data_IF_481427395626
#
_entry.id   IF_481427395626
#
_cell.length_a   1.000
_cell.length_b   1.000
_cell.length_c   1.000
_cell.angle_alpha   90.00
_cell.angle_beta   90.00
_cell.angle_gamma   90.00
#
_symmetry.space_group_name_H-M   'P 1'
#
loop_
_entity.id
_entity.type
_entity.pdbx_description
1 polymer ?
#
# COMPACT_ATOMS: atom_id res chain seq x y z
N UNK A 1 -29.51 -29.91 42.49
CA UNK A 1 -29.41 -29.59 41.17
C UNK A 1 -27.75 -28.82 41.26
N UNK A 2 -27.21 -28.45 42.97
CA UNK A 2 -26.01 -28.01 42.98
C UNK A 2 -24.58 -29.20 43.09
N UNK A 3 -25.14 -30.13 43.55
CA UNK A 3 -24.31 -30.99 42.85
C UNK A 3 -23.69 -31.39 41.57
N UNK A 4 -25.12 -31.04 40.40
CA UNK A 4 -24.46 -31.48 39.31
C UNK A 4 -24.09 -30.18 38.73
N UNK A 5 -24.18 -28.67 39.43
CA UNK A 5 -23.53 -27.73 38.46
C UNK A 5 -22.02 -28.05 39.33
N UNK A 6 -21.66 -28.69 40.77
CA UNK A 6 -20.37 -28.73 40.89
C UNK A 6 -19.85 -29.78 40.22
N UNK A 7 -20.22 -30.87 40.22
CA UNK A 7 -19.87 -32.23 38.82
C UNK A 7 -19.43 -31.53 37.52
N UNK A 8 -19.89 -30.52 36.57
CA UNK A 8 -19.88 -30.09 35.79
C UNK A 8 -18.43 -28.51 35.71
N UNK A 9 -18.30 -28.17 36.79
CA UNK A 9 -17.43 -27.30 37.18
C UNK A 9 -16.18 -27.91 37.40
N UNK A 10 -16.59 -29.18 37.94
CA UNK A 10 -14.66 -30.07 38.34
C UNK A 10 -14.31 -30.87 36.95
N UNK A 11 -15.70 -31.01 35.85
CA UNK A 11 -14.89 -31.61 35.08
C UNK A 11 -14.57 -30.75 33.86
N UNK A 12 -14.80 -29.95 34.20
CA UNK A 12 -14.13 -28.33 32.88
C UNK A 12 -15.10 -28.67 31.87
N UNK A 13 -16.59 -28.32 31.79
CA UNK A 13 -17.98 -28.54 31.37
C UNK A 13 -18.15 -27.02 31.56
N UNK A 14 -17.77 -26.31 30.93
CA UNK A 14 -18.08 -24.81 31.71
C UNK A 14 -19.50 -24.22 30.80
N UNK A 15 -20.08 -24.58 29.25
CA UNK A 15 -21.10 -24.08 29.10
C UNK A 15 -21.99 -25.29 29.49
N UNK A 16 -21.99 -26.04 30.29
CA UNK A 16 -23.12 -26.94 31.17
C UNK A 16 -23.21 -26.43 32.59
N UNK A 17 -22.07 -26.53 32.92
CA UNK A 17 -21.42 -25.73 34.30
C UNK A 17 -22.59 -23.99 34.19
N UNK A 18 -22.42 -23.46 33.62
CA UNK A 18 -22.87 -22.04 33.56
C UNK A 18 -24.31 -22.18 33.02
N UNK A 19 -25.43 -22.63 32.11
CA UNK A 19 -26.57 -23.77 32.03
C UNK A 19 -27.36 -23.79 33.31
N UNK A 20 -26.79 -24.90 34.11
CA UNK A 20 -26.99 -25.51 35.41
C UNK A 20 -26.74 -24.37 36.45
N UNK A 21 -25.90 -23.51 36.75
CA UNK A 21 -26.00 -22.64 37.77
C UNK A 21 -26.77 -21.52 37.32
N UNK A 22 -26.49 -20.78 36.10
CA UNK A 22 -27.62 -19.97 35.95
C UNK A 22 -29.64 -21.02 36.23
N UNK A 23 -29.65 -21.29 35.81
CA UNK A 23 -30.72 -21.92 36.09
C UNK A 23 -31.12 -21.96 37.48
N UNK A 24 -30.04 -22.58 38.46
CA UNK A 24 -30.48 -22.88 39.74
C UNK A 24 -30.79 -21.71 40.56
N UNK A 25 -29.57 -20.72 40.06
CA UNK A 25 -29.75 -19.64 40.16
C UNK A 25 -31.46 -18.69 40.46
N UNK A 26 -31.42 -18.56 39.20
CA UNK A 26 -32.83 -18.37 38.49
C UNK A 26 -34.49 -19.08 39.18
N UNK A 27 -34.13 -19.90 39.76
CA UNK A 27 -34.93 -20.51 40.54
C UNK A 27 -35.41 -19.97 42.11
N UNK A 28 -33.80 -19.81 42.47
CA UNK A 28 -33.58 -19.48 43.99
C UNK A 28 -33.02 -18.16 44.24
N UNK A 29 -33.55 -16.95 43.89
CA UNK A 29 -32.77 -15.74 43.46
C UNK A 29 -32.71 -15.25 44.79
N UNK A 30 -32.98 -15.77 45.83
CA UNK A 30 -33.17 -15.11 47.62
C UNK A 30 -31.76 -16.10 48.15
N UNK A 31 -31.32 -17.16 47.56
CA UNK A 31 -30.53 -18.05 48.54
C UNK A 31 -29.18 -17.12 48.02
N UNK A 32 -28.45 -17.25 48.99
CA UNK A 32 -27.02 -16.76 49.01
C UNK A 32 -26.07 -17.52 49.05
N UNK A 33 -26.31 -18.93 49.67
CA UNK A 33 -25.23 -19.97 48.51
C UNK A 33 -25.34 -20.49 47.62
N UNK A 34 -26.35 -20.52 46.90
CA UNK A 34 -26.73 -20.59 45.16
C UNK A 34 -25.72 -19.32 44.27
N UNK A 35 -26.52 -18.35 44.94
CA UNK A 35 -25.52 -17.28 44.87
C UNK A 35 -24.09 -17.20 44.58
N UNK A 36 -23.26 -16.99 45.36
CA UNK A 36 -22.19 -17.16 46.32
C UNK A 36 -21.05 -18.14 45.04
N UNK A 37 -22.15 -19.59 44.86
CA UNK A 37 -21.38 -20.57 44.21
C UNK A 37 -21.06 -20.15 42.36
N UNK A 38 -22.76 -19.73 41.96
CA UNK A 38 -22.84 -19.50 41.14
C UNK A 38 -21.81 -17.85 40.51
N UNK A 39 -22.09 -17.07 41.25
CA UNK A 39 -21.13 -15.33 41.06
C UNK A 39 -19.78 -16.10 40.95
N UNK A 40 -19.01 -16.67 41.98
CA UNK A 40 -17.53 -17.09 42.05
C UNK A 40 -17.21 -17.42 41.18
N UNK A 41 -17.88 -18.81 40.26
CA UNK A 41 -17.60 -19.81 39.16
C UNK A 41 -17.49 -18.39 38.23
N UNK A 42 -18.62 -17.60 37.75
CA UNK A 42 -18.37 -16.28 37.09
C UNK A 42 -17.21 -15.36 36.94
N UNK A 43 -17.06 -15.32 37.92
CA UNK A 43 -15.64 -14.81 38.49
C UNK A 43 -14.35 -15.28 38.66
N UNK A 44 -14.19 -16.51 38.61
CA UNK A 44 -12.99 -17.20 38.32
C UNK A 44 -13.04 -17.28 37.06
N UNK A 45 -13.96 -17.53 35.95
CA UNK A 45 -13.64 -17.56 34.72
C UNK A 45 -13.27 -16.18 34.11
N UNK A 46 -13.84 -15.20 34.72
CA UNK A 46 -13.82 -14.06 34.21
C UNK A 46 -12.55 -13.84 34.22
N UNK A 47 -11.94 -13.88 35.57
CA UNK A 47 -10.57 -13.76 35.87
C UNK A 47 -9.34 -14.72 35.02
N UNK A 48 -9.44 -16.02 35.13
CA UNK A 48 -8.63 -17.05 34.07
C UNK A 48 -8.81 -17.56 32.86
N UNK A 49 -9.95 -16.75 31.94
CA UNK A 49 -9.49 -17.68 30.47
C UNK A 49 -8.95 -17.17 29.60
N UNK A 50 -7.88 -17.20 28.83
CA UNK A 50 -7.07 -16.93 27.85
C UNK A 50 -7.93 -15.76 26.80
N UNK A 51 -9.37 -15.81 26.47
CA UNK A 51 -9.83 -14.97 25.54
C UNK A 51 -10.50 -13.61 26.58
N UNK A 52 -9.80 -12.53 25.63
CA UNK A 52 -10.30 -11.33 26.72
C UNK A 52 -12.09 -11.31 26.43
N UNK A 53 -12.63 -11.53 25.06
CA UNK A 53 -14.02 -11.60 24.71
C UNK A 53 -15.05 -12.13 25.66
N UNK A 54 -14.21 -13.55 25.76
CA UNK A 54 -15.00 -14.87 27.25
C UNK A 54 -15.05 -14.30 28.68
N UNK A 55 -13.65 -13.58 29.07
CA UNK A 55 -13.64 -13.19 30.17
C UNK A 55 -14.68 -11.90 30.55
N UNK A 56 -14.65 -10.98 29.45
CA UNK A 56 -15.69 -9.69 29.53
C UNK A 56 -16.95 -10.59 29.68
N UNK A 57 -17.45 -11.22 28.34
CA UNK A 57 -18.56 -12.22 28.77
C UNK A 57 -19.25 -12.75 29.69
N UNK A 58 -18.33 -13.12 30.83
CA UNK A 58 -18.78 -13.69 31.90
C UNK A 58 -18.42 -12.96 33.73
N UNK A 59 -17.41 -11.50 33.52
CA UNK A 59 -17.84 -10.22 34.22
C UNK A 59 -19.13 -9.72 33.78
N UNK A 60 -19.78 -9.79 32.39
CA UNK A 60 -20.98 -9.44 32.70
C UNK A 60 -22.02 -9.94 33.00
N UNK A 61 -22.07 -11.08 32.74
CA UNK A 61 -22.63 -12.20 33.39
C UNK A 61 -22.94 -12.00 34.72
N UNK A 62 -21.43 -12.04 35.56
CA UNK A 62 -21.47 -11.78 37.22
C UNK A 62 -22.42 -10.85 37.37
N UNK A 63 -21.97 -9.60 36.89
CA UNK A 63 -22.53 -7.94 37.00
C UNK A 63 -24.43 -8.18 37.25
N UNK A 64 -24.85 -8.94 36.11
CA UNK A 64 -26.04 -8.97 36.18
C UNK A 64 -26.61 -10.21 37.30
N UNK A 65 -25.96 -11.01 37.60
CA UNK A 65 -26.48 -11.66 38.64
C UNK A 65 -26.49 -11.16 39.69
N UNK A 66 -25.36 -10.58 40.36
CA UNK A 66 -24.97 -9.23 41.37
C UNK A 66 -26.03 -8.49 41.52
N UNK A 67 -26.65 -7.61 40.51
CA UNK A 67 -27.91 -6.71 40.33
C UNK A 67 -28.82 -7.82 40.89
N UNK A 68 -29.30 -8.74 40.24
CA UNK A 68 -30.22 -9.75 40.13
C UNK A 68 -30.56 -10.17 41.83
N UNK A 69 -29.28 -10.49 42.13
CA UNK A 69 -29.46 -10.86 44.23
C UNK A 69 -29.71 -10.04 44.76
N UNK A 70 -29.02 -8.70 44.19
CA UNK A 70 -28.98 -7.84 45.49
C UNK A 70 -30.73 -6.80 45.45
N UNK A 71 -31.39 -7.36 44.15
CA UNK A 71 -32.91 -6.87 43.96
C UNK A 71 -33.58 -7.77 44.55
N UNK A 72 -33.16 -9.13 44.67
CA UNK A 72 -34.26 -9.95 44.98
C UNK A 72 -34.71 -10.38 46.35
N UNK A 73 -32.85 -10.14 46.99
CA UNK A 73 -32.82 -10.71 48.72
C UNK A 73 -33.25 -9.96 49.37
N UNK A 74 -33.69 -10.25 50.51
CA UNK A 74 -34.56 -9.56 51.84
C UNK A 74 -32.95 -8.93 52.25
N UNK A 75 -32.83 -7.78 52.18
CA UNK A 75 -31.42 -6.66 52.86
C UNK A 75 -31.63 -7.24 54.35
N UNK A 76 -30.42 -7.31 55.16
CA UNK A 76 -30.01 -7.12 56.10
C UNK A 76 -28.55 -6.39 56.51
N UNK A 77 -28.35 -5.81 57.17
CA UNK A 77 -26.96 -5.22 57.47
C UNK A 77 -25.60 -6.13 56.98
N UNK A 78 -25.68 -7.26 57.74
CA UNK A 78 -24.69 -7.66 57.33
C UNK A 78 -25.07 -8.31 55.65
N UNK A 79 -25.65 -8.65 54.43
CA UNK A 79 -26.04 -9.00 53.79
C UNK A 79 -25.66 -7.49 52.32
N UNK A 80 -26.16 -6.60 53.31
CA UNK A 80 -25.40 -5.15 52.32
C UNK A 80 -23.76 -5.02 52.63
N UNK A 81 -23.46 -5.42 53.72
CA UNK A 81 -21.53 -5.50 53.56
C UNK A 81 -21.39 -6.61 52.43
N UNK A 82 -22.00 -7.98 52.55
CA UNK A 82 -21.47 -8.73 52.16
C UNK A 82 -21.93 -8.43 50.13
N UNK A 83 -23.08 -8.03 49.81
CA UNK A 83 -23.09 -7.18 48.16
C UNK A 83 -21.98 -6.32 47.97
N UNK A 84 -21.84 -5.01 49.04
CA UNK A 84 -20.68 -4.60 48.92
C UNK A 84 -19.39 -5.10 48.24
N UNK A 85 -18.32 -6.51 49.30
CA UNK A 85 -17.89 -6.95 48.93
C UNK A 85 -18.09 -7.85 47.87
N UNK A 86 -18.95 -7.89 47.21
CA UNK A 86 -18.94 -8.43 45.88
C UNK A 86 -18.61 -7.41 44.84
N UNK A 87 -19.45 -6.64 45.16
CA UNK A 87 -19.56 -5.33 44.20
C UNK A 87 -17.78 -5.07 43.59
N UNK A 88 -17.39 -4.80 44.88
CA UNK A 88 -16.03 -4.47 44.75
C UNK A 88 -14.73 -5.81 44.59
N UNK A 89 -15.30 -6.98 44.78
CA UNK A 89 -14.24 -8.17 43.71
C UNK A 89 -14.47 -8.22 42.09
N UNK A 90 -15.69 -7.91 41.91
CA UNK A 90 -16.21 -7.69 40.42
C UNK A 90 -15.56 -6.20 39.83
N UNK A 91 -15.51 -5.16 40.26
CA UNK A 91 -14.69 -4.10 40.10
C UNK A 91 -13.68 -4.10 40.27
N UNK A 92 -12.90 -4.88 40.71
CA UNK A 92 -11.35 -5.34 40.49
C UNK A 92 -11.15 -6.11 38.72
N UNK A 93 -12.05 -7.38 39.09
CA UNK A 93 -11.61 -7.88 38.03
C UNK A 93 -12.39 -7.05 36.57
N UNK A 94 -13.04 -6.58 36.61
CA UNK A 94 -13.79 -5.50 35.34
C UNK A 94 -12.42 -4.17 35.18
N UNK A 95 -11.76 -3.78 36.53
CA UNK A 95 -10.89 -2.94 36.18
C UNK A 95 -9.55 -3.77 35.30
N UNK A 96 -9.36 -4.64 36.13
CA UNK A 96 -7.51 -5.41 35.59
C UNK A 96 -8.10 -5.54 34.27
N UNK A 97 -9.70 -6.14 33.70
CA UNK A 97 -9.65 -6.48 31.99
C UNK A 97 -9.58 -5.14 31.50
N UNK A 98 -10.10 -3.76 31.73
CA UNK A 98 -9.51 -3.00 30.97
C UNK A 98 -8.55 -2.36 30.62
N UNK A 99 -7.34 -2.24 31.91
CA UNK A 99 -5.91 -2.20 31.83
C UNK A 99 -5.49 -3.30 31.41
N UNK A 100 -5.76 -4.49 31.04
CA UNK A 100 -4.91 -5.29 29.90
C UNK A 100 -5.51 -5.28 28.77
N UNK A 101 -7.03 -4.61 28.35
CA UNK A 101 -6.72 -4.13 27.11
C UNK A 101 -6.54 -3.24 26.72
N UNK A 102 -6.46 -2.15 27.42
CA UNK A 102 -5.86 -0.56 26.59
C UNK A 102 -4.40 -1.55 26.78
N UNK A 103 -3.66 -2.24 27.67
CA UNK A 103 -2.05 -2.18 27.34
C UNK A 103 -1.78 -2.94 25.92
N UNK A 104 -3.03 -3.89 25.92
CA UNK A 104 -2.36 -4.54 24.85
C UNK A 104 -2.70 -3.49 23.25
N UNK A 105 -4.37 -2.93 23.45
CA UNK A 105 -4.22 -1.91 22.23
C UNK A 105 -3.07 -0.53 22.08
N UNK A 106 -2.27 -0.63 23.16
CA UNK A 106 -1.18 0.51 22.95
C UNK A 106 0.08 0.23 22.90
N UNK A 107 0.52 -1.33 23.01
CA UNK A 107 1.41 -2.24 22.74
C UNK A 107 0.88 -2.35 20.95
N UNK A 108 0.11 -2.92 20.56
CA UNK A 108 -0.06 -3.07 19.08
C UNK A 108 0.13 -1.66 18.05
N UNK A 109 -0.40 -0.61 18.78
CA UNK A 109 -0.60 1.11 18.26
C UNK A 109 1.10 1.37 18.34
N UNK A 110 2.02 0.97 19.26
CA UNK A 110 3.34 1.02 19.19
C UNK A 110 4.04 -0.18 18.26
N UNK A 111 3.66 -1.17 17.87
CA UNK A 111 4.01 -1.84 17.24
C UNK A 111 3.80 -1.69 15.52
N UNK A 112 2.48 -0.88 15.27
CA UNK A 112 2.52 -0.23 13.88
C UNK A 112 2.83 1.20 13.78
N UNK A 113 2.90 2.01 14.74
CA UNK A 113 4.11 3.05 14.63
C UNK A 113 5.64 2.52 14.51
N UNK A 114 6.25 1.47 15.06
CA UNK A 114 7.62 1.27 14.74
C UNK A 114 7.76 0.40 13.49
N UNK A 115 6.73 0.04 12.55
CA UNK A 115 6.84 -0.68 11.38
C UNK A 115 6.36 0.83 10.72
N UNK A 116 5.60 1.65 10.38
CA UNK A 116 5.70 2.79 9.95
C UNK A 116 6.93 3.65 10.01
N UNK A 117 7.79 3.67 11.14
CA UNK A 117 9.15 4.45 11.05
C UNK A 117 9.52 3.77 10.43
N UNK A 118 10.16 2.71 10.01
CA UNK A 118 10.52 1.73 9.36
C UNK A 118 10.13 1.57 7.70
N UNK A 119 9.16 1.56 7.34
CA UNK A 119 8.85 1.56 6.27
C UNK A 119 8.80 3.51 5.56
N UNK A 120 8.87 4.73 6.61
CA UNK A 120 8.99 6.36 6.30
C UNK A 120 10.40 6.11 5.58
N UNK A 121 11.83 5.54 6.57
CA UNK A 121 12.79 5.16 6.39
C UNK A 121 13.18 4.60 5.14
N UNK A 122 12.32 3.31 4.80
CA UNK A 122 12.82 3.16 3.36
C UNK A 122 12.06 3.72 2.06
N UNK A 123 11.11 4.40 2.79
CA UNK A 123 11.00 5.24 1.46
C UNK A 123 11.82 6.48 0.97
N UNK A 124 12.64 7.09 2.28
CA UNK A 124 13.39 7.74 2.51
C UNK A 124 14.98 7.13 1.50
N UNK A 125 14.91 5.87 1.57
CA UNK A 125 16.09 5.29 1.03
C UNK A 125 15.95 5.16 -0.85
N UNK A 126 14.87 4.97 -1.10
CA UNK A 126 13.81 4.69 -2.29
C UNK A 126 14.21 5.92 -3.05
N UNK A 127 14.06 7.43 -2.57
CA UNK A 127 14.53 8.44 -2.59
C UNK A 127 15.71 8.95 -3.45
N UNK A 128 16.22 8.44 -2.65
CA UNK A 128 18.30 8.48 -3.20
C UNK A 128 17.86 7.19 -4.22
N UNK A 129 17.64 6.15 -4.40
CA UNK A 129 17.42 4.80 -5.66
C UNK A 129 17.16 5.73 -6.86
N UNK A 130 15.72 6.41 -6.51
CA UNK A 130 15.25 7.04 -7.72
C UNK A 130 16.03 8.03 -8.22
N UNK A 131 16.45 9.31 -7.56
CA UNK A 131 17.26 10.06 -8.03
C UNK A 131 18.72 9.96 -8.72
N UNK A 132 19.09 8.44 -7.86
CA UNK A 132 20.32 7.97 -9.15
C UNK A 132 19.93 7.37 -9.99
N UNK A 133 18.87 6.55 -10.70
CA UNK A 133 18.85 5.82 -11.75
C UNK A 133 18.91 6.90 -13.03
N UNK A 134 19.73 5.81 -13.69
CA UNK A 134 19.98 6.34 -14.78
C UNK A 134 19.91 5.52 -16.43
N UNK A 135 18.76 4.52 -15.86
CA UNK A 135 17.94 3.44 -16.79
C UNK A 135 16.62 3.69 -16.76
N UNK A 136 16.05 3.68 -17.30
CA UNK A 136 14.58 3.24 -17.20
C UNK A 136 13.92 1.84 -16.52
N UNK A 137 15.04 0.95 -16.53
CA UNK A 137 14.40 -0.37 -15.96
C UNK A 137 14.86 -0.29 -14.18
N UNK A 138 15.93 0.60 -13.93
CA UNK A 138 16.33 1.33 -12.61
C UNK A 138 15.35 2.02 -12.16
N UNK A 139 14.74 2.87 -12.91
CA UNK A 139 13.69 3.87 -12.57
C UNK A 139 12.26 2.87 -12.35
N UNK A 140 11.71 2.03 -13.00
CA UNK A 140 10.80 1.10 -13.04
C UNK A 140 10.59 0.86 -11.86
N UNK A 141 11.89 -0.07 -11.13
CA UNK A 141 12.20 -1.26 -9.93
C UNK A 141 11.87 -0.12 -8.98
N UNK A 142 12.45 0.84 -9.14
CA UNK A 142 12.42 1.91 -7.81
C UNK A 142 11.09 2.39 -7.55
N UNK A 143 9.80 2.96 -8.97
CA UNK A 143 8.86 3.06 -8.61
C UNK A 143 8.27 2.03 -8.07
N UNK A 144 8.24 0.43 -8.21
CA UNK A 144 7.71 -0.69 -8.07
C UNK A 144 7.56 -0.80 -6.38
N UNK A 145 9.13 -0.76 -5.95
CA UNK A 145 9.88 -0.83 -4.44
C UNK A 145 9.17 0.58 -3.97
N UNK A 146 8.95 1.90 -4.49
CA UNK A 146 8.23 2.68 -3.63
C UNK A 146 6.95 2.47 -3.23
N UNK A 147 6.14 2.23 -4.08
CA UNK A 147 4.50 1.46 -4.61
C UNK A 147 4.19 0.51 -2.92
N UNK A 148 5.32 -0.36 -3.03
CA UNK A 148 5.42 -1.20 -1.60
C UNK A 148 5.59 -0.88 -0.36
N UNK A 149 6.32 -0.13 -0.40
CA UNK A 149 6.69 0.60 0.86
C UNK A 149 5.59 1.22 1.28
N UNK A 150 4.84 1.96 0.23
CA UNK A 150 4.09 2.88 0.63
C UNK A 150 2.49 2.04 0.71
N UNK A 151 2.54 1.04 0.72
CA UNK A 151 1.07 -0.04 0.98
C UNK A 151 1.47 -0.45 2.10
N UNK A 152 2.64 -0.59 2.98
CA UNK A 152 2.88 -1.43 4.28
C UNK A 152 2.63 -0.23 4.92
N UNK A 153 2.23 1.16 4.73
CA UNK A 153 2.20 2.17 6.03
C UNK A 153 0.66 2.55 6.78
N UNK A 154 0.61 1.91 7.93
CA UNK A 154 -0.85 2.10 8.26
C UNK A 154 -0.99 3.27 8.61
N UNK A 155 -2.41 4.28 8.14
CA UNK A 155 -2.23 5.59 7.94
C UNK A 155 -2.59 6.13 8.62
N UNK A 156 -3.91 5.05 9.78
CA UNK A 156 -4.82 5.70 10.95
C UNK A 156 -3.71 5.46 11.90
N UNK A 157 -2.67 4.66 12.39
CA UNK A 157 -1.59 4.63 13.14
C UNK A 157 -0.46 5.60 13.31
N UNK A 158 -0.45 6.77 12.31
CA UNK A 158 0.81 7.02 11.69
C UNK A 158 0.82 8.22 12.97
N UNK A 159 1.92 8.90 13.75
CA UNK A 159 1.84 10.24 14.57
C UNK A 159 1.68 11.34 13.83
N UNK A 160 1.82 12.02 14.50
CA UNK A 160 1.15 13.80 13.87
C UNK A 160 2.67 14.04 12.99
N UNK A 161 3.99 13.65 13.94
CA UNK A 161 5.02 13.64 13.21
C UNK A 161 5.80 12.77 11.82
N UNK A 162 5.37 11.43 12.07
CA UNK A 162 5.02 10.63 11.05
C UNK A 162 4.18 11.08 9.67
N UNK A 163 3.32 11.63 9.90
CA UNK A 163 2.29 11.80 9.45
C UNK A 163 2.69 13.10 7.90
N UNK A 164 3.54 14.21 8.51
CA UNK A 164 3.65 15.47 8.20
C UNK A 164 5.67 14.94 7.08
N UNK A 165 6.25 13.81 7.59
CA UNK A 165 7.46 13.51 7.03
C UNK A 165 6.69 12.80 5.64
N UNK A 166 5.74 11.83 5.81
CA UNK A 166 4.86 11.17 4.87
C UNK A 166 4.47 12.23 3.66
N UNK A 167 3.74 13.03 3.93
CA UNK A 167 3.28 14.26 3.42
C UNK A 167 4.19 14.79 2.52
N UNK A 168 5.76 15.00 3.03
CA UNK A 168 6.80 15.62 2.24
C UNK A 168 7.27 14.94 1.87
N UNK A 169 7.75 13.61 1.99
CA UNK A 169 7.90 12.78 1.18
C UNK A 169 7.25 12.09 -0.18
N UNK A 170 6.00 12.12 -0.02
CA UNK A 170 4.75 11.75 -1.40
C UNK A 170 5.49 13.00 -2.06
N UNK A 171 5.05 14.13 -2.06
CA UNK A 171 5.62 15.50 -2.17
C UNK A 171 7.16 15.30 -2.81
N UNK A 172 7.87 15.57 -2.08
CA UNK A 172 9.28 15.23 -2.89
C UNK A 172 9.18 13.78 -4.09
N UNK A 173 8.94 12.75 -3.41
CA UNK A 173 9.14 12.05 -4.54
C UNK A 173 8.14 11.93 -5.98
N UNK A 174 7.23 12.63 -6.28
CA UNK A 174 5.99 13.20 -7.14
C UNK A 174 6.94 13.86 -8.57
N UNK A 175 7.62 14.90 -7.51
CA UNK A 175 8.64 16.30 -8.05
C UNK A 175 9.45 15.83 -8.68
N UNK A 176 10.25 14.59 -7.81
CA UNK A 176 11.15 13.69 -8.74
C UNK A 176 11.32 12.99 -9.70
N UNK A 177 10.19 11.96 -9.69
CA UNK A 177 9.82 11.15 -10.43
C UNK A 177 9.94 11.77 -12.01
N UNK A 178 8.75 12.93 -11.89
CA UNK A 178 8.53 14.13 -12.96
C UNK A 178 10.04 14.70 -13.47
N UNK A 179 10.67 14.68 -12.61
CA UNK A 179 12.44 15.35 -13.12
C UNK A 179 12.85 14.25 -13.34
N UNK A 180 13.14 13.33 -13.44
CA UNK A 180 13.78 12.11 -13.64
C UNK A 180 13.26 11.49 -15.33
N UNK A 181 11.58 11.50 -15.19
CA UNK A 181 11.36 11.23 -16.27
C UNK A 181 11.53 12.11 -17.65
N UNK A 182 11.83 12.94 -17.09
CA UNK A 182 12.09 14.30 -17.89
C UNK A 182 14.07 13.94 -18.73
N UNK A 183 14.40 13.82 -17.29
CA UNK A 183 15.65 13.42 -17.99
C UNK A 183 16.10 12.52 -18.55
N UNK A 184 15.35 11.19 -18.22
CA UNK A 184 15.70 9.77 -19.57
C UNK A 184 15.40 10.15 -20.71
N UNK A 185 13.79 10.97 -20.83
CA UNK A 185 13.53 10.73 -21.86
C UNK A 185 14.17 12.10 -22.71
N UNK A 186 14.90 12.79 -22.15
CA UNK A 186 15.77 13.79 -23.34
C UNK A 186 17.28 12.78 -23.55
N UNK A 187 17.61 12.41 -22.53
CA UNK A 187 18.63 11.65 -23.06
C UNK A 187 18.34 9.93 -24.08
N UNK A 188 17.31 9.47 -24.14
CA UNK A 188 16.63 8.75 -25.06
C UNK A 188 16.67 9.63 -26.50
N UNK A 189 16.11 10.92 -26.41
CA UNK A 189 16.21 11.71 -27.53
C UNK A 189 16.94 11.85 -28.40
N UNK A 190 18.26 12.40 -26.89
CA UNK A 190 19.72 12.79 -27.31
C UNK A 190 20.38 11.41 -28.34
N UNK A 191 20.33 10.06 -27.58
CA UNK A 191 20.84 8.77 -28.51
C UNK A 191 20.41 8.95 -29.58
N UNK A 192 18.84 9.23 -29.75
CA UNK A 192 17.68 9.00 -30.92
C UNK A 192 18.36 10.02 -32.03
N UNK A 193 18.43 11.24 -31.79
CA UNK A 193 19.01 12.69 -32.74
C UNK A 193 20.68 12.26 -33.41
N UNK A 194 22.09 11.68 -32.31
CA UNK A 194 22.41 11.31 -32.93
C UNK A 194 22.68 10.09 -34.09
N UNK A 195 22.01 9.31 -33.64
CA UNK A 195 21.51 8.00 -34.48
C UNK A 195 20.92 8.96 -35.64
N UNK A 196 19.91 9.88 -35.81
CA UNK A 196 19.49 10.39 -37.28
C UNK A 196 20.39 11.25 -37.91
N UNK A 197 21.09 11.83 -37.28
CA UNK A 197 22.18 12.88 -37.61
C UNK A 197 23.03 11.77 -38.57
N UNK A 198 23.95 10.64 -38.32
CA UNK A 198 24.20 9.72 -38.53
C UNK A 198 23.84 9.40 -39.87
N UNK A 199 22.69 9.37 -39.61
CA UNK A 199 22.14 8.35 -41.08
C UNK A 199 21.41 9.55 -42.11
N UNK A 200 21.59 10.81 -41.58
CA UNK A 200 21.21 11.85 -42.63
C UNK A 200 22.28 12.04 -43.33
N UNK A 201 23.39 12.24 -42.38
CA UNK A 201 25.17 12.18 -43.20
C UNK A 201 25.07 10.95 -44.15
N UNK A 202 25.16 10.14 -43.94
CA UNK A 202 25.19 8.71 -44.71
C UNK A 202 24.64 9.03 -45.87
N UNK A 203 22.91 9.67 -45.87
CA UNK A 203 21.99 9.68 -46.83
C UNK A 203 22.96 11.00 -48.34
N UNK A 204 23.04 11.85 -47.61
CA UNK A 204 23.74 12.96 -47.98
C UNK A 204 25.33 12.08 -48.78
N UNK A 205 26.05 11.97 -48.48
CA UNK A 205 27.54 11.40 -48.95
C UNK A 205 27.03 10.25 -49.82
N UNK A 206 26.11 8.87 -49.49
CA UNK A 206 25.51 8.31 -50.70
C UNK A 206 24.87 8.56 -51.74
N UNK A 207 24.13 9.89 -51.61
CA UNK A 207 23.31 10.59 -52.40
C UNK A 207 24.54 11.21 -53.71
N UNK A 208 25.30 12.06 -52.49
CA UNK A 208 25.91 13.09 -53.51
C UNK A 208 27.48 12.25 -54.56
N UNK A 209 27.63 10.82 -53.76
CA UNK A 209 28.60 10.12 -54.03
C UNK A 209 28.40 9.51 -55.42
N UNK A 210 26.96 9.65 -55.75
CA UNK A 210 26.17 8.74 -57.25
C UNK A 210 24.52 9.27 -57.69
N UNK A 211 25.20 10.44 -57.91
CA UNK A 211 23.82 11.07 -58.19
C UNK A 211 22.56 10.73 -59.10
N UNK A 212 23.47 9.90 -60.43
CA UNK A 212 22.98 9.17 -61.07
C UNK A 212 21.93 7.92 -61.00
N UNK A 213 22.30 7.15 -60.06
CA UNK A 213 22.06 6.01 -59.47
C UNK A 213 20.84 6.36 -58.73
N UNK A 214 20.80 7.78 -57.65
CA UNK A 214 19.63 7.34 -57.08
C UNK A 214 18.29 8.44 -57.57
N UNK A 215 18.72 8.72 -59.06
CA UNK A 215 17.59 9.05 -59.86
C UNK A 215 16.39 7.97 -60.62
N UNK A 216 16.65 6.47 -60.31
CA UNK A 216 16.61 5.88 -60.26
C UNK A 216 15.10 5.63 -58.88
N UNK A 217 13.69 5.84 -58.90
CA UNK A 217 12.90 5.62 -58.04
C UNK A 217 12.72 4.75 -56.54
N UNK A 218 13.93 3.36 -57.35
CA UNK A 218 13.54 2.34 -56.75
C UNK A 218 15.02 2.09 -55.61
N UNK A 219 16.32 2.35 -56.13
CA UNK A 219 16.93 3.43 -55.71
C UNK A 219 17.35 4.32 -54.61
N UNK A 220 16.07 5.08 -55.09
CA UNK A 220 15.76 6.73 -54.17
C UNK A 220 14.83 5.94 -52.99
N UNK A 221 13.93 5.05 -53.17
CA UNK A 221 13.54 5.31 -51.99
C UNK A 221 13.99 4.46 -51.17
N UNK A 222 14.78 2.84 -51.42
CA UNK A 222 15.39 2.18 -50.23
C UNK A 222 16.57 3.25 -49.57
N UNK A 223 16.72 3.99 -50.21
CA UNK A 223 18.00 4.91 -49.02
C UNK A 223 17.24 5.69 -48.55
N UNK A 224 16.56 6.61 -49.18
CA UNK A 224 15.14 7.29 -48.36
C UNK A 224 14.86 6.88 -47.31
N UNK A 225 13.94 6.14 -47.10
CA UNK A 225 13.43 4.46 -46.22
C UNK A 225 14.18 4.64 -44.80
N UNK A 226 15.75 4.39 -45.47
CA UNK A 226 16.13 3.45 -44.25
C UNK A 226 17.04 4.58 -43.72
N UNK A 227 17.18 5.94 -44.24
CA UNK A 227 18.14 7.09 -43.76
C UNK A 227 16.96 8.22 -42.95
N UNK A 228 16.39 8.90 -44.75
CA UNK A 228 15.39 10.60 -43.81
C UNK A 228 14.51 9.76 -43.49
N UNK A 229 13.39 8.83 -43.94
CA UNK A 229 12.02 8.76 -43.36
C UNK A 229 11.83 8.02 -42.28
N UNK A 230 13.30 7.19 -41.80
CA UNK A 230 13.08 6.44 -41.12
C UNK A 230 13.00 6.76 -39.82
N UNK A 231 13.11 8.33 -39.48
CA UNK A 231 13.31 8.60 -38.12
C UNK A 231 12.06 10.09 -38.12
N UNK A 232 11.18 9.62 -36.89
CA UNK A 232 9.91 10.31 -36.92
C UNK A 232 10.32 11.79 -36.15
N UNK A 233 10.29 12.97 -37.28
CA UNK A 233 10.18 14.40 -36.99
C UNK A 233 9.72 15.16 -35.27
N UNK A 234 8.86 14.31 -34.94
CA UNK A 234 8.32 15.00 -34.07
C UNK A 234 9.72 14.71 -32.22
N UNK A 235 10.12 13.90 -32.49
CA UNK A 235 11.24 13.43 -31.31
C UNK A 235 12.70 14.22 -32.04
N UNK A 236 12.84 14.70 -32.87
CA UNK A 236 14.10 15.51 -33.79
C UNK A 236 14.43 16.89 -33.00
N UNK A 237 15.19 17.19 -32.38
CA UNK A 237 15.95 18.55 -31.90
C UNK A 237 15.99 19.11 -33.26
N UNK A 238 15.91 20.46 -32.88
CA UNK A 238 15.68 21.60 -33.74
C UNK A 238 16.87 21.85 -34.46
N UNK A 239 17.76 21.47 -34.13
CA UNK A 239 19.09 21.35 -34.84
C UNK A 239 19.32 20.19 -35.85
N UNK A 240 19.14 18.98 -35.24
CA UNK A 240 18.54 17.84 -36.07
C UNK A 240 17.65 17.88 -37.14
N UNK A 241 16.79 18.77 -37.06
CA UNK A 241 15.69 19.39 -37.93
C UNK A 241 16.24 20.03 -39.03
N UNK A 242 17.30 21.31 -38.70
CA UNK A 242 17.33 21.92 -39.80
C UNK A 242 18.71 21.02 -40.44
N UNK A 243 19.50 20.11 -40.13
CA UNK A 243 20.46 19.11 -40.79
C UNK A 243 19.35 18.24 -41.77
N UNK A 244 18.49 17.79 -41.47
CA UNK A 244 17.81 17.20 -42.07
C UNK A 244 17.26 17.79 -42.94
N UNK A 245 16.51 18.93 -43.32
CA UNK A 245 16.06 20.19 -43.68
C UNK A 245 17.21 20.27 -45.30
N UNK A 246 18.22 20.65 -44.45
CA UNK A 246 19.57 20.77 -45.48
C UNK A 246 19.70 19.57 -46.86
N UNK A 247 19.73 18.21 -46.11
CA UNK A 247 20.39 17.07 -46.52
C UNK A 247 18.43 16.76 -47.74
N UNK A 248 17.09 17.02 -47.05
CA UNK A 248 16.29 16.74 -47.79
C UNK A 248 16.37 17.73 -49.08
N UNK A 249 16.23 19.24 -48.67
CA UNK A 249 16.31 20.14 -49.86
C UNK A 249 17.51 19.75 -51.07
N UNK A 250 18.57 19.76 -50.25
CA UNK A 250 19.82 19.36 -51.59
C UNK A 250 19.31 18.17 -52.62
N UNK A 251 18.65 16.70 -51.79
CA UNK A 251 18.41 15.73 -52.74
C UNK A 251 17.43 16.47 -53.64
N UNK A 252 16.11 16.57 -53.35
CA UNK A 252 15.02 17.45 -53.54
C UNK A 252 15.62 18.43 -54.75
N UNK A 253 16.68 19.30 -54.75
CA UNK A 253 16.88 19.96 -55.70
C UNK A 253 17.76 19.20 -56.76
N UNK A 254 17.89 18.34 -56.94
CA UNK A 254 18.80 17.08 -57.74
C UNK A 254 18.00 16.54 -58.28
N UNK A 255 16.73 16.17 -57.83
CA UNK A 255 15.57 15.29 -59.10
C UNK A 255 15.07 15.90 -60.04
N UNK A 256 14.37 15.46 -60.76
CA UNK A 256 13.79 15.90 -61.71
C UNK A 256 11.87 15.97 -61.32
N UNK A 257 11.17 16.20 -61.86
CA UNK A 257 9.79 16.64 -60.88
C UNK A 257 8.93 15.46 -60.89
N UNK A 258 9.53 13.90 -61.68
CA UNK A 258 8.40 12.90 -61.34
C UNK A 258 9.70 12.30 -60.07
N UNK A 259 11.17 12.47 -59.90
CA UNK A 259 12.04 12.04 -58.87
C UNK A 259 10.71 13.02 -57.35
N UNK A 260 10.73 14.06 -57.49
CA UNK A 260 10.73 15.33 -56.05
C UNK A 260 9.03 14.75 -55.91
N UNK A 261 8.26 14.23 -56.80
CA UNK A 261 6.71 13.91 -56.04
C UNK A 261 7.18 12.67 -55.57
N UNK A 262 8.01 11.83 -56.28
CA UNK A 262 8.19 10.03 -55.63
C UNK A 262 8.39 10.13 -54.40
N UNK A 263 9.71 11.25 -53.99
CA UNK A 263 10.43 11.57 -52.71
C UNK A 263 9.19 12.30 -51.85
N UNK A 264 8.25 12.92 -52.00
CA UNK A 264 7.46 13.66 -51.33
C UNK A 264 6.48 12.28 -51.21
N UNK A 265 6.15 11.43 -52.03
CA UNK A 265 5.12 10.20 -51.46
C UNK A 265 5.92 9.46 -50.53
N UNK A 266 7.22 8.89 -50.97
CA UNK A 266 8.13 8.38 -49.55
C UNK A 266 8.40 9.08 -48.53
N UNK A 267 8.03 10.26 -48.26
CA UNK A 267 7.84 11.03 -46.47
C UNK A 267 6.62 10.81 -46.07
N UNK A 268 5.46 10.20 -46.85
CA UNK A 268 4.52 10.06 -46.26
C UNK A 268 4.01 8.71 -46.04
N UNK A 269 4.62 7.44 -46.84
CA UNK A 269 4.48 6.14 -47.17
C UNK A 269 5.47 5.44 -46.23
N UNK A 270 6.99 6.08 -45.68
CA UNK A 270 7.49 5.27 -45.05
C UNK A 270 7.29 4.78 -43.45
N UNK A 271 7.36 3.66 -43.13
CA UNK A 271 7.46 3.47 -41.32
C UNK A 271 8.83 4.29 -41.22
N UNK A 272 8.19 4.32 -39.75
CA UNK A 272 8.83 5.34 -38.82
C UNK A 272 9.81 4.45 -37.48
N UNK A 273 10.93 4.29 -37.53
CA UNK A 273 11.40 3.67 -36.47
C UNK A 273 10.85 4.05 -35.16
N UNK A 274 10.12 3.64 -34.73
CA UNK A 274 9.25 3.95 -33.20
C UNK A 274 9.62 3.64 -31.76
N UNK A 275 11.36 3.15 -31.78
CA UNK A 275 12.05 2.41 -30.93
C UNK A 275 13.28 2.55 -30.89
#
# INVERSE_FOLDING_TARGET
MLNLFNAYKAEGKIAQAVLVGQNLFNRNPQNHEVFVAYFDYLCALAGSLPSTADRQSFANQASVALAFFSESAELDEGLVEAISGYRQHLSVIINDLAVSEQSARNAALATAQAQNNDSLKKLIQLKDALHRAASQEQFDNALLAIGEADGRIEKDALTDAQSKVYDALTKEHTDLISEKMRELEFKKNTAYNRQAADAFTKAFKQFRANEGKYKNQTQLFSLASSTLFAYDPARLFNETLIYYNHVYSYIFGKLDDDGKLALTRFSIECERKLR
#
